data_IF_737074667321
#
_entry.id   IF_737074667321
#
_cell.length_a   1.000
_cell.length_b   1.000
_cell.length_c   1.000
_cell.angle_alpha   90.00
_cell.angle_beta   90.00
_cell.angle_gamma   90.00
#
_symmetry.space_group_name_H-M   'P 1'
#
loop_
_entity.id
_entity.type
_entity.pdbx_description
1 polymer ?
#
# COMPACT_ATOMS: atom_id res chain seq x y z
N UNK A 1 -38.21 -13.96 4.95
CA UNK A 1 -37.34 -14.17 5.70
C UNK A 1 -36.03 -13.47 4.93
N UNK A 2 -35.66 -12.60 4.68
CA UNK A 2 -34.70 -12.79 4.21
C UNK A 2 -33.08 -12.85 4.24
N UNK A 3 -32.36 -14.28 3.34
CA UNK A 3 -30.81 -14.49 3.80
C UNK A 3 -30.44 -12.84 3.55
N UNK A 4 -30.16 -11.72 4.29
CA UNK A 4 -28.64 -10.93 4.23
C UNK A 4 -27.79 -11.64 3.94
N UNK A 5 -27.72 -12.47 3.03
CA UNK A 5 -26.19 -12.91 2.27
C UNK A 5 -25.06 -11.65 1.84
N UNK A 6 -24.91 -10.46 2.58
CA UNK A 6 -23.81 -9.75 2.27
C UNK A 6 -22.96 -11.04 1.66
N UNK A 7 -22.89 -10.84 0.02
CA UNK A 7 -21.47 -11.44 -0.47
C UNK A 7 -20.73 -10.38 -0.34
N UNK A 8 -19.47 -10.71 0.35
CA UNK A 8 -18.80 -10.12 0.74
C UNK A 8 -17.51 -10.91 0.03
N UNK A 9 -17.66 -10.96 -1.65
CA UNK A 9 -16.66 -12.15 -1.77
C UNK A 9 -15.52 -10.73 -2.61
N UNK A 10 -14.96 -9.65 -1.72
CA UNK A 10 -13.77 -9.17 -2.06
C UNK A 10 -13.39 -10.28 -2.93
N UNK A 11 -12.43 -9.54 -3.65
CA UNK A 11 -11.17 -10.33 -4.30
C UNK A 11 -10.21 -9.45 -4.25
N UNK A 12 -9.06 -10.21 -3.72
CA UNK A 12 -7.70 -9.40 -3.91
C UNK A 12 -6.40 -10.56 -4.29
N UNK A 13 -5.72 -10.15 -4.88
CA UNK A 13 -4.50 -10.75 -5.04
C UNK A 13 -3.82 -11.52 -6.03
N UNK A 14 -3.67 -12.49 -7.18
CA UNK A 14 -2.86 -13.67 -6.56
C UNK A 14 -1.93 -13.43 -6.10
N UNK A 15 -0.82 -12.25 -6.60
CA UNK A 15 0.77 -11.71 -6.11
C UNK A 15 0.73 -11.66 -4.99
N UNK A 16 2.25 -11.99 -4.40
CA UNK A 16 2.98 -11.43 -3.41
C UNK A 16 1.81 -9.75 -2.66
N UNK A 17 2.63 -9.17 -4.30
CA UNK A 17 2.18 -8.12 -3.95
C UNK A 17 1.04 -7.31 -4.92
N UNK A 18 0.35 -6.74 -4.72
CA UNK A 18 -0.84 -5.40 -5.58
C UNK A 18 0.12 -4.99 -6.39
N UNK A 19 -0.40 -5.21 -8.13
CA UNK A 19 0.20 -4.22 -8.97
C UNK A 19 -0.04 -3.24 -9.56
N UNK A 20 0.36 -2.41 -9.71
CA UNK A 20 -0.10 -0.62 -9.92
C UNK A 20 -1.98 -0.76 -10.35
N UNK A 21 -2.54 0.02 -10.35
CA UNK A 21 -3.96 0.16 -10.14
C UNK A 21 -4.96 -1.12 -9.84
N UNK A 22 -4.27 -1.97 -9.04
CA UNK A 22 -5.07 -3.05 -8.44
C UNK A 22 -6.01 -2.30 -7.22
N UNK A 23 -6.78 -2.91 -7.17
CA UNK A 23 -7.86 -2.37 -6.05
C UNK A 23 -7.91 -2.84 -4.78
N UNK A 24 -7.23 -2.41 -3.81
CA UNK A 24 -6.89 -2.51 -2.28
C UNK A 24 -7.97 -2.53 -1.47
N UNK A 25 -8.16 -2.52 -0.07
CA UNK A 25 -9.01 -2.66 0.61
C UNK A 25 -8.60 -1.66 2.12
N UNK A 26 -9.49 -0.92 2.57
CA UNK A 26 -8.76 0.35 3.16
C UNK A 26 -10.04 0.23 4.30
N UNK A 27 -10.05 0.05 5.59
CA UNK A 27 -10.48 0.77 6.73
C UNK A 27 -10.38 2.20 7.23
N UNK A 28 -10.97 3.14 6.81
CA UNK A 28 -11.05 4.08 6.88
C UNK A 28 -11.18 5.39 8.50
N UNK A 29 -12.67 4.58 8.79
CA UNK A 29 -13.18 5.23 10.41
C UNK A 29 -13.65 4.10 10.77
N UNK A 30 -14.11 4.24 12.18
CA UNK A 30 -14.87 3.29 12.64
C UNK A 30 -16.49 3.98 13.29
N UNK A 31 -16.53 4.96 12.57
CA UNK A 31 -17.50 6.21 13.03
C UNK A 31 -18.63 6.41 11.57
N UNK A 32 -19.12 6.17 10.86
CA UNK A 32 -20.21 6.73 10.07
C UNK A 32 -19.08 8.16 9.62
N UNK A 33 -18.90 7.92 8.07
CA UNK A 33 -18.10 8.80 7.43
C UNK A 33 -19.39 10.34 6.55
N UNK A 34 -18.94 11.12 6.60
CA UNK A 34 -19.54 12.09 6.25
C UNK A 34 -19.32 11.92 4.56
N UNK A 35 -18.20 11.83 4.14
CA UNK A 35 -17.47 12.28 3.33
C UNK A 35 -15.85 11.90 3.05
N UNK A 36 -15.80 10.26 2.22
CA UNK A 36 -14.49 10.12 1.86
C UNK A 36 -13.48 11.04 1.31
N UNK A 37 -13.46 11.78 1.03
CA UNK A 37 -12.57 12.69 0.03
C UNK A 37 -12.17 13.87 1.45
N UNK A 38 -12.66 13.71 2.63
CA UNK A 38 -12.38 14.23 3.84
C UNK A 38 -11.12 13.59 4.38
N UNK A 39 -10.61 12.14 4.05
CA UNK A 39 -10.24 11.82 4.90
C UNK A 39 -9.21 10.92 3.80
N UNK A 40 -9.08 10.74 2.66
CA UNK A 40 -8.82 10.68 1.55
C UNK A 40 -8.65 10.99 0.37
N UNK A 41 -7.40 11.50 -0.70
CA UNK A 41 -7.60 12.17 -1.66
C UNK A 41 -6.91 11.62 -2.73
N UNK A 42 -7.61 11.48 -4.39
CA UNK A 42 -6.77 11.19 -5.22
C UNK A 42 -5.24 11.93 -5.39
N UNK A 43 -4.77 11.08 -5.75
CA UNK A 43 -3.25 11.71 -5.94
C UNK A 43 -2.75 11.61 -4.83
N UNK A 44 -2.91 11.72 -3.62
CA UNK A 44 -2.30 11.88 -2.16
C UNK A 44 -1.46 10.30 -1.45
N UNK A 45 -0.47 10.52 -1.37
CA UNK A 45 0.24 9.06 -0.61
C UNK A 45 0.22 9.62 1.12
N UNK A 46 -0.46 8.63 1.39
CA UNK A 46 -0.61 8.64 2.74
C UNK A 46 -0.19 7.05 3.51
N UNK A 47 0.30 7.15 4.52
CA UNK A 47 0.93 6.69 5.39
C UNK A 47 -0.42 5.42 6.29
N UNK A 48 -0.26 3.84 5.92
CA UNK A 48 -1.37 3.40 6.02
C UNK A 48 -0.68 2.28 6.60
N UNK A 49 -1.10 1.73 7.83
CA UNK A 49 -0.82 0.25 8.15
C UNK A 49 -1.23 -0.66 7.73
N UNK A 50 -0.47 -2.11 7.38
CA UNK A 50 -1.24 -3.35 7.38
C UNK A 50 -1.66 -3.80 8.35
N UNK A 51 -3.08 -4.18 8.18
CA UNK A 51 -3.46 -4.62 9.35
C UNK A 51 -4.23 -6.35 9.39
N UNK A 52 -3.98 -6.93 8.15
CA UNK A 52 -4.05 -8.33 7.90
C UNK A 52 -3.22 -8.38 6.37
N UNK A 53 -2.77 -9.63 6.04
CA UNK A 53 -2.73 -10.69 5.22
C UNK A 53 -3.05 -11.52 4.98
N UNK A 54 -3.78 -12.14 4.02
CA UNK A 54 -4.30 -13.56 4.08
C UNK A 54 -3.19 -13.92 2.57
N UNK A 55 -2.23 -14.51 2.69
CA UNK A 55 -1.71 -14.97 1.72
C UNK A 55 -2.27 -15.91 0.69
N UNK A 56 -2.50 -17.07 1.37
CA UNK A 56 -3.72 -18.09 0.18
C UNK A 56 -4.70 -17.35 -0.59
N UNK A 57 -5.16 -16.88 -0.26
CA UNK A 57 -6.42 -15.83 -1.09
C UNK A 57 -6.25 -13.99 -1.28
N UNK A 58 -4.76 -14.02 -1.23
CA UNK A 58 -4.40 -12.59 -1.62
C UNK A 58 -4.86 -11.16 -1.06
N UNK A 59 -5.67 -11.30 0.33
CA UNK A 59 -6.00 -10.49 0.61
C UNK A 59 -5.13 -9.49 1.56
N UNK A 60 -5.00 -8.20 1.33
CA UNK A 60 -4.25 -7.09 2.32
C UNK A 60 -5.17 -6.05 3.08
N UNK A 61 -5.30 -6.24 3.95
CA UNK A 61 -6.57 -4.85 5.15
C UNK A 61 -5.31 -3.80 5.21
N UNK A 62 -5.77 -2.77 4.74
CA UNK A 62 -4.90 -1.87 4.94
C UNK A 62 -6.13 -0.55 6.29
N UNK A 63 -5.13 -0.33 7.07
CA UNK A 63 -5.86 0.73 8.04
C UNK A 63 -5.25 2.33 8.32
N UNK A 64 -5.84 3.23 7.97
CA UNK A 64 -5.88 4.49 8.78
C UNK A 64 -5.91 4.89 10.01
N UNK A 65 -6.38 3.71 11.11
CA UNK A 65 -6.96 4.01 12.11
C UNK A 65 -6.46 4.57 12.67
N UNK A 66 -4.61 3.51 13.07
CA UNK A 66 -4.01 3.50 14.28
C UNK A 66 -2.41 4.22 14.39
N UNK A 67 -2.48 4.78 13.36
CA UNK A 67 -1.49 5.33 13.07
C UNK A 67 -0.81 6.86 14.23
N UNK A 68 0.06 6.76 15.06
CA UNK A 68 0.34 8.01 16.06
C UNK A 68 1.41 9.17 14.89
N UNK A 69 1.23 10.33 15.42
CA UNK A 69 1.74 10.91 14.86
C UNK A 69 3.59 10.86 14.32
N UNK A 70 4.32 9.85 15.42
CA UNK A 70 5.76 9.51 15.52
C UNK A 70 5.57 8.75 14.32
N UNK A 71 4.47 7.45 14.31
CA UNK A 71 4.53 6.44 13.63
C UNK A 71 4.34 7.09 11.78
N UNK A 72 3.44 8.08 11.76
CA UNK A 72 3.49 8.77 10.44
C UNK A 72 4.32 9.50 10.01
N UNK A 73 5.52 10.35 11.34
CA UNK A 73 6.86 10.79 10.40
C UNK A 73 8.21 9.97 10.36
N UNK A 74 8.02 8.64 11.24
CA UNK A 74 9.05 7.48 10.87
C UNK A 74 8.34 6.90 9.34
N UNK A 75 7.51 6.65 9.07
CA UNK A 75 6.84 6.39 7.99
C UNK A 75 7.29 6.83 6.57
N UNK A 76 7.32 8.35 7.05
CA UNK A 76 7.48 9.05 5.55
C UNK A 76 8.95 9.29 5.64
N UNK A 77 9.54 9.50 6.68
CA UNK A 77 10.80 9.80 6.44
C UNK A 77 11.39 8.50 5.78
N UNK A 78 11.07 7.10 6.17
CA UNK A 78 11.66 6.01 5.59
C UNK A 78 11.20 6.25 4.22
N UNK A 79 10.01 6.54 3.80
CA UNK A 79 9.53 6.68 2.33
C UNK A 79 10.34 7.69 1.24
N UNK A 80 10.94 8.51 1.91
CA UNK A 80 11.18 9.37 1.37
C UNK A 80 12.86 8.91 1.12
N UNK A 81 13.96 8.29 2.36
CA UNK A 81 15.03 7.67 2.05
C UNK A 81 14.86 6.52 1.10
N UNK A 82 13.80 5.47 0.69
CA UNK A 82 13.42 4.53 0.07
C UNK A 82 13.63 5.02 -1.44
N UNK A 83 12.84 6.61 -1.53
CA UNK A 83 12.81 6.99 -2.70
C UNK A 83 14.00 7.85 -3.40
N UNK A 84 14.45 8.34 -2.24
CA UNK A 84 16.10 8.66 -2.97
C UNK A 84 17.23 7.31 -3.44
N UNK A 85 16.72 6.59 -2.47
CA UNK A 85 17.92 5.16 -3.10
C UNK A 85 17.00 4.82 -3.93
N UNK A 86 16.13 4.21 -4.48
CA UNK A 86 15.57 3.81 -5.70
C UNK A 86 15.65 5.41 -7.37
N UNK A 87 15.99 6.44 -6.81
CA UNK A 87 16.40 7.31 -7.84
C UNK A 87 17.59 6.92 -8.14
N UNK A 88 18.58 6.62 -7.57
CA UNK A 88 19.66 6.55 -7.70
C UNK A 88 20.00 5.03 -8.25
N UNK A 89 19.39 4.16 -7.68
CA UNK A 89 19.62 2.67 -8.12
C UNK A 89 19.08 2.63 -9.90
N UNK A 90 17.89 3.55 -10.42
CA UNK A 90 17.33 4.02 -11.53
C UNK A 90 18.32 4.50 -12.10
N UNK A 91 19.17 5.28 -12.23
CA UNK A 91 19.83 6.44 -12.39
C UNK A 91 21.04 5.05 -12.95
N UNK A 92 21.65 4.75 -11.86
CA UNK A 92 22.39 3.19 -12.39
C UNK A 92 22.25 2.22 -13.09
N UNK A 93 20.97 1.97 -13.10
CA UNK A 93 20.36 0.85 -14.30
C UNK A 93 20.37 1.36 -15.49
N UNK A 94 19.81 2.55 -15.66
CA UNK A 94 19.99 3.55 -16.98
C UNK A 94 21.80 3.62 -17.29
N UNK A 95 22.47 3.74 -16.77
CA UNK A 95 23.79 4.01 -16.88
C UNK A 95 24.74 2.59 -17.62
N UNK A 96 24.35 1.86 -16.57
CA UNK A 96 24.83 0.79 -17.01
C UNK A 96 23.99 -0.38 -17.83
N UNK A 97 23.07 0.31 -18.33
CA UNK A 97 22.19 -0.78 -19.03
C UNK A 97 21.74 -2.00 -18.69
N UNK A 98 21.45 -1.95 -17.21
CA UNK A 98 21.15 -3.51 -16.63
C UNK A 98 19.80 -3.17 -15.99
N UNK A 99 19.02 -4.33 -15.99
CA UNK A 99 17.49 -4.43 -15.41
C UNK A 99 17.55 -3.82 -13.64
N UNK A 100 16.86 -2.90 -14.04
CA UNK A 100 16.57 -2.49 -12.26
C UNK A 100 16.41 -3.40 -11.38
N UNK A 101 15.37 -4.45 -11.44
CA UNK A 101 14.72 -5.11 -10.75
C UNK A 101 16.59 -6.13 -10.46
N UNK A 102 17.02 -6.46 -11.54
CA UNK A 102 18.13 -7.30 -10.69
C UNK A 102 19.28 -6.13 -9.54
N UNK A 103 19.21 -5.03 -10.26
CA UNK A 103 19.93 -3.92 -9.09
C UNK A 103 19.31 -4.42 -7.67
N UNK A 104 18.00 -3.83 -7.37
CA UNK A 104 17.29 -4.73 -6.52
C UNK A 104 17.48 -6.43 -5.66
N UNK A 105 17.78 -6.67 -6.65
CA UNK A 105 17.90 -8.10 -5.75
C UNK A 105 19.39 -8.75 -5.50
N UNK A 106 20.20 -8.00 -6.17
CA UNK A 106 21.79 -8.37 -5.69
C UNK A 106 22.16 -6.95 -5.10
N UNK A 107 22.02 -5.57 -4.55
CA UNK A 107 22.34 -4.64 -3.78
C UNK A 107 21.32 -4.76 -2.58
N UNK A 108 20.06 -4.74 -2.69
CA UNK A 108 19.29 -4.23 -1.49
C UNK A 108 19.10 -4.98 -0.49
#
# INVERSE_FOLDING_TARGET
>A
MASNTQNLECRMYEAKYPEVDSAVMIQLSRRRIRSINSLIKVGRIDPVIVFRVEEDKGYIDLSKRTLSKEDIKACEERYNKSKLVHSIMRHVAETLKVDLEELYVNIA
#
